data_IF_135579647989
#
_entry.id   IF_135579647989
#
_cell.length_a   1.000
_cell.length_b   1.000
_cell.length_c   1.000
_cell.angle_alpha   90.00
_cell.angle_beta   90.00
_cell.angle_gamma   90.00
#
_symmetry.space_group_name_H-M   'P 1'
#
loop_
_entity.id
_entity.type
_entity.pdbx_description
1 polymer ?
#
# COMPACT_ATOMS: atom_id res chain seq x y z
N UNK A 1 -0.25 20.87 -3.24
CA UNK A 1 0.29 18.68 -4.28
C UNK A 1 -0.85 18.12 -4.35
N UNK A 2 -1.55 17.69 -2.91
CA UNK A 2 -2.59 16.92 -3.47
C UNK A 2 -3.71 17.13 -4.34
N UNK A 3 -4.22 18.23 -4.57
CA UNK A 3 -4.76 18.63 -5.57
C UNK A 3 -4.67 18.50 -6.95
N UNK A 4 -3.25 18.99 -7.01
CA UNK A 4 -2.69 18.85 -8.27
C UNK A 4 -2.05 17.04 -8.82
N UNK A 5 -1.46 16.23 -7.54
CA UNK A 5 -1.76 14.55 -8.09
C UNK A 5 -3.41 14.49 -8.36
N UNK A 6 -4.77 15.04 -7.90
CA UNK A 6 -5.74 14.36 -8.28
C UNK A 6 -5.98 14.98 -9.55
N UNK A 7 -5.86 16.29 -9.71
CA UNK A 7 -5.70 16.67 -10.73
C UNK A 7 -5.49 16.04 -12.07
N UNK A 8 -4.11 15.47 -11.98
CA UNK A 8 -3.17 14.49 -12.71
C UNK A 8 -4.31 12.92 -13.12
N UNK A 9 -4.80 12.36 -12.04
CA UNK A 9 -5.46 11.44 -11.96
C UNK A 9 -6.60 11.33 -12.62
N UNK A 10 -7.32 12.39 -12.34
CA UNK A 10 -8.65 12.74 -12.60
C UNK A 10 -8.32 13.02 -14.65
N UNK A 11 -7.37 13.67 -14.74
CA UNK A 11 -6.91 13.85 -16.45
C UNK A 11 -7.06 12.30 -17.38
N UNK A 12 -6.61 11.64 -16.20
CA UNK A 12 -5.96 10.65 -16.61
C UNK A 12 -7.29 9.66 -17.25
N UNK A 13 -7.61 9.43 -15.95
CA UNK A 13 -8.99 8.94 -15.99
C UNK A 13 -9.97 9.19 -17.04
N UNK A 14 -10.47 10.07 -17.36
CA UNK A 14 -11.21 10.92 -18.41
C UNK A 14 -10.37 10.54 -19.95
N UNK A 15 -9.16 10.07 -20.09
CA UNK A 15 -8.85 9.40 -21.29
C UNK A 15 -9.35 8.10 -21.24
N UNK A 16 -9.73 7.32 -20.65
CA UNK A 16 -10.68 6.12 -20.43
C UNK A 16 -11.39 6.01 -21.38
N UNK A 17 -11.64 5.28 -22.66
CA UNK A 17 -13.31 5.66 -23.16
C UNK A 17 -13.98 4.80 -22.80
N UNK A 18 -15.01 5.20 -22.84
CA UNK A 18 -16.40 4.27 -22.11
C UNK A 18 -16.91 3.20 -22.14
N UNK A 19 -16.30 2.59 -24.14
CA UNK A 19 -15.92 1.78 -24.57
C UNK A 19 -15.72 0.71 -23.38
N UNK A 20 -14.96 1.11 -23.32
CA UNK A 20 -13.43 -0.20 -22.27
C UNK A 20 -14.26 -0.21 -21.10
N UNK A 21 -14.45 -1.68 -20.56
CA UNK A 21 -15.27 -2.02 -19.57
C UNK A 21 -14.37 -3.45 -19.01
N UNK A 22 -14.38 -3.15 -17.81
CA UNK A 22 -14.46 -4.55 -16.92
C UNK A 22 -12.89 -4.57 -17.11
N UNK A 23 -11.79 -5.54 -16.71
CA UNK A 23 -10.26 -5.80 -16.00
C UNK A 23 -9.77 -5.07 -17.36
N UNK A 24 -10.00 -4.98 -18.88
CA UNK A 24 -9.43 -4.35 -19.65
C UNK A 24 -9.20 -2.30 -19.12
N UNK A 25 -10.04 -1.97 -18.55
CA UNK A 25 -9.95 -0.76 -18.22
C UNK A 25 -8.07 -0.85 -16.98
N UNK A 26 -8.15 -2.11 -16.38
CA UNK A 26 -6.53 -1.56 -15.90
C UNK A 26 -6.16 -1.99 -16.95
N UNK A 27 -6.02 -2.83 -17.80
CA UNK A 27 -4.94 -2.88 -18.70
C UNK A 27 -4.76 -1.93 -19.86
N UNK A 28 -6.15 -0.38 -19.91
CA UNK A 28 -5.97 0.47 -20.52
C UNK A 28 -4.93 1.32 -20.05
N UNK A 29 -4.93 1.11 -18.49
CA UNK A 29 -4.24 2.23 -17.36
C UNK A 29 -2.85 1.63 -17.46
N UNK A 30 -2.63 0.91 -17.42
CA UNK A 30 -1.35 0.05 -17.60
C UNK A 30 0.09 0.53 -19.26
N UNK A 31 -1.29 0.28 -20.08
CA UNK A 31 -1.05 0.11 -21.52
C UNK A 31 -0.15 1.58 -21.75
N UNK A 32 -1.19 3.12 -20.73
CA UNK A 32 -1.06 3.98 -21.29
C UNK A 32 -0.48 4.85 -19.97
N UNK A 33 0.10 4.06 -18.86
CA UNK A 33 0.73 5.10 -17.81
C UNK A 33 2.05 5.69 -18.28
N UNK A 34 2.92 5.30 -19.33
CA UNK A 34 4.07 5.76 -20.04
C UNK A 34 4.10 7.12 -20.52
N UNK A 35 2.41 7.33 -20.89
CA UNK A 35 2.36 8.80 -21.27
C UNK A 35 2.33 9.87 -20.62
N UNK A 36 2.43 9.38 -19.75
CA UNK A 36 2.32 10.74 -17.84
C UNK A 36 4.21 11.39 -18.44
N UNK A 37 3.93 12.70 -18.29
CA UNK A 37 5.39 13.12 -17.61
C UNK A 37 6.15 12.42 -17.01
N UNK A 38 7.34 12.84 -16.60
CA UNK A 38 8.14 12.18 -15.43
C UNK A 38 7.55 13.22 -14.23
N UNK A 39 7.55 14.50 -14.45
CA UNK A 39 6.86 15.18 -13.64
C UNK A 39 5.70 15.01 -12.99
N UNK A 40 4.89 14.52 -13.96
CA UNK A 40 3.13 13.73 -13.27
C UNK A 40 3.58 12.35 -12.40
N UNK A 41 4.29 11.39 -13.04
CA UNK A 41 4.75 10.14 -12.12
C UNK A 41 5.80 11.16 -10.92
N UNK A 42 6.23 11.85 -10.76
CA UNK A 42 6.86 11.94 -9.47
C UNK A 42 5.53 12.71 -8.00
N UNK A 43 4.49 13.24 -9.52
CA UNK A 43 3.14 13.79 -7.53
C UNK A 43 2.57 12.76 -7.67
N UNK A 44 2.61 11.64 -8.32
CA UNK A 44 1.23 10.72 -8.10
C UNK A 44 2.44 9.93 -6.97
N UNK A 45 4.02 9.52 -7.13
CA UNK A 45 4.51 8.93 -6.13
C UNK A 45 4.45 9.52 -4.88
N UNK A 46 4.66 11.24 -4.74
CA UNK A 46 4.80 11.99 -3.60
C UNK A 46 3.18 11.92 -3.16
N UNK A 47 2.10 11.69 -3.84
CA UNK A 47 0.67 11.60 -3.35
C UNK A 47 0.58 10.10 -2.45
N UNK A 48 1.32 9.35 -2.64
CA UNK A 48 0.74 7.48 -2.35
C UNK A 48 2.12 8.15 -1.10
N UNK A 49 3.63 8.65 -0.89
CA UNK A 49 3.89 8.96 0.05
C UNK A 49 3.20 9.78 0.87
N UNK A 50 2.97 11.04 1.00
CA UNK A 50 1.87 11.39 1.66
C UNK A 50 1.03 10.71 2.34
N UNK A 51 0.01 9.62 1.60
CA UNK A 51 -0.75 9.25 2.34
C UNK A 51 -0.34 8.15 3.75
N UNK A 52 0.64 7.43 3.03
CA UNK A 52 1.79 6.17 3.73
C UNK A 52 2.41 7.14 4.83
N UNK A 53 2.57 8.07 4.95
CA UNK A 53 2.90 9.65 5.98
C UNK A 53 2.01 9.67 6.88
N UNK A 54 0.81 9.92 6.00
CA UNK A 54 -0.24 9.94 7.24
C UNK A 54 -0.34 9.31 8.13
N UNK A 55 -0.48 7.90 7.67
CA UNK A 55 -0.80 6.04 8.05
C UNK A 55 0.19 6.45 9.32
N UNK A 56 1.68 6.59 9.27
CA UNK A 56 2.41 6.55 9.99
C UNK A 56 1.70 7.39 11.56
N UNK A 57 1.85 8.42 11.10
CA UNK A 57 1.78 9.09 11.69
C UNK A 57 0.36 8.83 12.75
N UNK A 58 -0.63 8.17 12.25
CA UNK A 58 -1.85 8.01 12.79
C UNK A 58 -1.67 6.54 13.63
N UNK A 59 -0.51 6.22 13.84
CA UNK A 59 -0.03 4.81 14.40
C UNK A 59 -0.72 3.70 13.75
N UNK A 60 -1.55 3.69 12.45
CA UNK A 60 -1.67 2.81 11.48
C UNK A 60 -0.97 2.04 10.86
N UNK A 61 -1.48 0.42 11.16
CA UNK A 61 -0.72 -1.22 10.62
C UNK A 61 -0.57 -0.92 9.62
N UNK A 62 -1.86 -0.76 8.71
CA UNK A 62 -2.27 -0.39 7.09
C UNK A 62 -3.07 -0.08 6.59
N UNK A 63 -2.70 0.40 5.56
CA UNK A 63 -3.44 1.19 4.27
C UNK A 63 -4.19 0.39 3.59
N UNK A 64 -5.44 0.55 3.11
CA UNK A 64 -5.68 0.25 1.90
C UNK A 64 -6.51 1.24 0.77
N UNK A 65 -6.24 0.97 -0.34
CA UNK A 65 -6.67 2.16 -1.32
C UNK A 65 -7.00 1.46 -2.57
N UNK A 66 -8.13 2.35 -3.19
CA UNK A 66 -8.98 1.01 -4.58
C UNK A 66 -10.19 0.02 -3.84
N UNK A 67 -10.16 -0.10 -5.02
CA UNK A 67 -11.08 -1.69 -4.81
C UNK A 67 -12.89 -1.10 -4.79
N UNK A 68 -13.83 -1.71 -5.11
CA UNK A 68 -15.37 -1.71 -4.56
C UNK A 68 -15.40 -1.32 -3.30
N UNK A 69 -14.87 -2.18 -2.71
CA UNK A 69 -15.15 -2.06 -0.77
C UNK A 69 -15.10 -1.26 -0.61
N UNK A 70 -13.52 -0.13 -0.65
CA UNK A 70 -13.32 0.85 -0.22
C UNK A 70 -14.07 2.13 -0.13
N UNK A 71 -15.55 2.06 -1.32
CA UNK A 71 -16.30 2.88 -1.36
C UNK A 71 -15.49 4.57 -1.96
N UNK A 72 -14.30 4.57 -2.27
CA UNK A 72 -14.05 5.91 -3.09
C UNK A 72 -13.01 6.36 -1.46
N UNK A 73 -13.18 6.02 -0.66
CA UNK A 73 -12.28 6.13 0.48
C UNK A 73 -10.73 5.50 0.54
N UNK A 74 -9.63 6.18 1.17
CA UNK A 74 -8.94 5.69 1.79
C UNK A 74 -9.17 4.91 2.91
N UNK A 75 -8.59 3.89 3.62
CA UNK A 75 -8.64 3.18 4.91
C UNK A 75 -7.27 2.83 5.75
N UNK A 76 -7.47 3.35 6.77
CA UNK A 76 -6.47 2.90 7.80
C UNK A 76 -6.82 1.78 8.43
N UNK A 77 -6.18 1.05 8.79
CA UNK A 77 -6.34 0.12 10.29
C UNK A 77 -5.41 0.72 11.60
N UNK A 78 -6.25 1.34 12.45
CA UNK A 78 -5.28 1.70 13.64
C UNK A 78 -5.78 0.78 14.54
N UNK A 79 -4.77 0.29 15.74
CA UNK A 79 -5.01 -0.44 16.85
C UNK A 79 -5.81 -2.13 16.34
N UNK A 80 -6.01 -1.93 15.13
CA UNK A 80 -6.88 -3.67 14.72
C UNK A 80 -8.06 -2.98 14.46
N UNK A 81 -8.18 -1.89 14.46
CA UNK A 81 -9.83 -1.18 13.92
C UNK A 81 -9.72 -0.40 12.61
N UNK A 82 -10.31 -1.19 11.73
CA UNK A 82 -10.76 -0.16 10.68
C UNK A 82 -11.40 0.79 10.03
N UNK A 83 -10.84 2.08 9.92
CA UNK A 83 -11.77 3.21 9.62
C UNK A 83 -11.28 3.98 8.45
N UNK A 84 -12.12 4.90 7.63
CA UNK A 84 -12.26 5.96 6.66
C UNK A 84 -11.38 6.67 7.24
N UNK A 85 -10.43 7.11 6.44
CA UNK A 85 -9.50 8.83 6.59
C UNK A 85 -10.66 9.55 5.64
N UNK A 86 -10.57 10.29 6.13
CA UNK A 86 -12.07 11.60 5.74
C UNK A 86 -11.17 12.59 5.36
N UNK A 87 -10.11 12.85 5.84
CA UNK A 87 -9.21 14.06 5.45
C UNK A 87 -8.24 13.89 4.18
N UNK A 88 -8.30 12.34 3.99
CA UNK A 88 -7.45 12.26 2.73
C UNK A 88 -8.36 12.62 1.36
N UNK A 89 -7.92 12.52 0.17
CA UNK A 89 -8.68 12.44 -0.61
C UNK A 89 -9.47 11.17 -0.91
N UNK A 90 -10.42 11.50 -1.67
CA UNK A 90 -11.23 10.41 -2.39
C UNK A 90 -10.81 9.69 -3.74
N UNK A 91 -11.21 8.76 -4.11
CA UNK A 91 -10.71 8.25 -5.42
C UNK A 91 -11.95 7.64 -5.89
N UNK A 92 -11.86 7.35 -7.27
CA UNK A 92 -12.76 6.58 -8.18
C UNK A 92 -11.64 5.17 -8.33
N UNK A 93 -12.42 4.21 -9.00
CA UNK A 93 -11.58 3.46 -9.28
C UNK A 93 -10.97 3.08 -10.20
N UNK A 94 -10.86 4.48 -11.57
CA UNK A 94 -9.81 4.39 -12.42
C UNK A 94 -8.51 4.90 -11.41
N UNK A 95 -9.25 6.16 -10.65
CA UNK A 95 -8.52 6.92 -10.46
C UNK A 95 -7.15 6.21 -9.07
N UNK A 96 -7.95 5.24 -8.49
CA UNK A 96 -7.35 4.70 -7.32
C UNK A 96 -6.17 3.34 -8.44
N UNK A 97 -6.99 2.98 -9.18
CA UNK A 97 -6.21 2.03 -10.37
C UNK A 97 -5.02 2.25 -10.82
N UNK A 98 -4.95 4.17 -11.42
CA UNK A 98 -3.71 4.79 -11.67
C UNK A 98 -2.69 4.87 -11.27
N UNK A 99 -3.20 5.67 -9.91
CA UNK A 99 -2.74 5.63 -8.67
C UNK A 99 -1.53 4.19 -8.00
N UNK A 100 -2.15 3.37 -8.51
CA UNK A 100 -1.81 1.68 -7.39
C UNK A 100 -0.78 1.78 -8.76
N UNK A 101 -1.22 1.57 -10.07
CA UNK A 101 0.19 1.50 -11.55
C UNK A 101 1.43 2.32 -11.48
N UNK A 102 0.79 3.52 -10.65
CA UNK A 102 2.44 4.68 -11.08
C UNK A 102 3.01 3.84 -9.84
N UNK A 103 2.95 3.33 -8.76
CA UNK A 103 4.20 2.67 -8.17
C UNK A 103 4.97 1.22 -8.69
N UNK A 104 4.15 0.86 -9.43
CA UNK A 104 4.74 -0.30 -10.14
C UNK A 104 5.64 -0.49 -11.52
N UNK A 105 6.84 -1.27 -11.38
CA UNK A 105 7.34 -0.90 -12.27
C UNK A 105 6.37 -2.43 -13.53
N UNK A 106 7.29 -2.03 -14.79
CA UNK A 106 6.43 -3.05 -16.00
C UNK A 106 6.57 -4.33 -15.86
N UNK A 107 7.36 -5.34 -15.40
CA UNK A 107 7.57 -6.35 -15.60
C UNK A 107 6.30 -6.75 -13.93
N UNK A 108 6.32 -5.70 -13.19
CA UNK A 108 5.49 -5.82 -11.34
C UNK A 108 3.87 -6.02 -12.24
N UNK A 109 3.36 -5.04 -13.60
CA UNK A 109 2.08 -4.42 -14.15
C UNK A 109 1.90 -5.77 -15.47
N UNK A 110 2.88 -6.32 -15.71
CA UNK A 110 2.56 -7.58 -16.47
C UNK A 110 2.48 -9.02 -15.30
N UNK A 111 3.33 -9.15 -14.22
CA UNK A 111 2.61 -10.27 -13.23
C UNK A 111 1.26 -9.78 -12.70
N UNK A 112 0.97 -8.54 -12.32
CA UNK A 112 -0.61 -8.36 -11.76
C UNK A 112 -1.70 -9.18 -12.70
N UNK A 113 -1.25 -8.15 -14.54
CA UNK A 113 -2.54 -8.32 -15.24
C UNK A 113 -2.46 -10.26 -15.22
N UNK A 114 -1.04 -10.83 -15.22
CA UNK A 114 -1.41 -12.33 -15.60
C UNK A 114 -2.24 -12.99 -14.08
N UNK A 115 -1.29 -12.80 -13.16
CA UNK A 115 -1.74 -13.56 -11.70
C UNK A 115 -3.00 -13.13 -10.91
N UNK A 116 -3.06 -11.90 -10.98
CA UNK A 116 -4.46 -11.04 -10.51
C UNK A 116 -4.29 -10.80 -9.09
N UNK A 117 -2.87 -10.52 -9.40
CA UNK A 117 -2.64 -10.32 -7.33
C UNK A 117 -0.77 -10.41 -7.56
N UNK A 118 -0.47 -9.17 -6.65
CA UNK A 118 0.99 -8.96 -6.72
C UNK A 118 1.42 -8.50 -5.53
N UNK A 119 2.53 -9.16 -4.78
CA UNK A 119 2.80 -8.68 -3.43
C UNK A 119 4.42 -8.22 -4.09
N UNK A 120 4.44 -6.66 -3.36
CA UNK A 120 5.88 -6.30 -3.71
C UNK A 120 6.49 -5.36 -2.22
N UNK A 121 7.46 -5.06 -2.32
CA UNK A 121 7.97 -4.11 -1.41
C UNK A 121 7.79 -2.55 -1.67
N UNK A 122 7.62 -1.91 -0.25
CA UNK A 122 7.72 -0.15 -1.29
C UNK A 122 8.18 0.34 0.02
N UNK A 123 9.74 1.34 -0.50
CA UNK A 123 10.37 2.02 0.39
C UNK A 123 10.48 3.66 -0.32
N UNK A 124 10.29 4.49 1.11
CA UNK A 124 10.79 5.95 0.68
C UNK A 124 11.29 6.32 1.90
N UNK A 125 12.16 7.13 1.40
CA UNK A 125 12.93 8.24 2.50
C UNK A 125 11.91 9.19 3.51
N UNK A 126 12.03 9.19 4.56
CA UNK A 126 10.80 9.71 5.20
C UNK A 126 11.58 11.41 5.96
N UNK A 127 11.24 12.24 5.46
CA UNK A 127 12.02 13.61 5.84
C UNK A 127 12.24 13.95 7.21
N UNK A 128 11.13 14.18 7.87
CA UNK A 128 10.91 14.28 9.19
C UNK A 128 11.64 13.99 9.96
N UNK A 129 12.04 12.12 9.88
CA UNK A 129 13.08 11.71 10.60
C UNK A 129 14.38 11.06 10.04
N UNK A 130 14.24 11.69 8.68
CA UNK A 130 15.71 11.05 7.68
C UNK A 130 16.14 9.82 7.68
N UNK A 131 14.68 8.78 7.76
CA UNK A 131 15.23 7.69 7.32
C UNK A 131 14.14 6.59 6.30
N UNK A 132 14.86 5.65 6.25
CA UNK A 132 13.35 4.93 5.27
C UNK A 132 12.57 4.23 5.58
N UNK A 133 11.34 4.22 5.27
CA UNK A 133 10.33 3.70 6.00
C UNK A 133 9.99 2.26 4.52
N UNK A 134 9.93 1.24 5.63
CA UNK A 134 9.17 0.04 4.31
C UNK A 134 8.39 -0.32 4.76
N UNK A 135 7.67 -0.52 3.69
CA UNK A 135 5.81 -1.62 3.46
C UNK A 135 6.05 -2.71 3.02
N UNK A 136 5.20 -3.54 3.07
CA UNK A 136 4.99 -4.67 2.28
C UNK A 136 3.43 -4.28 1.72
N UNK A 137 3.38 -4.14 0.54
CA UNK A 137 2.64 -4.29 -0.32
C UNK A 137 1.78 -5.07 -1.04
N UNK A 138 0.43 -5.28 -1.51
CA UNK A 138 -0.04 -6.32 -2.00
C UNK A 138 -1.21 -5.45 -2.80
N UNK A 139 -1.28 -5.67 -4.39
CA UNK A 139 -1.87 -4.94 -5.31
C UNK A 139 -2.78 -6.45 -6.05
N UNK A 140 -4.06 -6.23 -6.08
CA UNK A 140 -4.99 -7.24 -6.45
C UNK A 140 -6.02 -6.85 -7.24
N UNK A 141 -6.72 -7.68 -8.25
CA UNK A 141 -8.07 -7.28 -8.62
C UNK A 141 -9.31 -7.55 -7.42
N UNK A 142 -9.82 -6.41 -7.37
CA UNK A 142 -11.43 -6.20 -6.92
C UNK A 142 -12.32 -5.93 -7.98
N UNK A 143 -12.68 -6.81 -7.92
CA UNK A 143 -13.84 -7.44 -9.64
C UNK A 143 -13.54 -6.58 -10.60
N UNK A 144 -13.53 -5.82 -11.20
CA UNK A 144 -12.96 -4.83 -12.39
C UNK A 144 -12.00 -4.15 -12.38
N UNK A 145 -11.70 -3.69 -10.94
CA UNK A 145 -10.61 -2.30 -10.65
C UNK A 145 -9.28 -2.86 -9.55
N UNK A 146 -8.48 -2.23 -9.67
CA UNK A 146 -7.78 -2.57 -8.87
C UNK A 146 -7.90 -2.27 -7.03
N UNK A 147 -7.48 -2.26 -5.91
CA UNK A 147 -6.73 -2.56 -4.99
C UNK A 147 -4.81 -2.55 -4.24
N UNK A 148 -5.36 -2.56 -3.35
CA UNK A 148 -3.83 -1.87 -2.59
C UNK A 148 -3.57 -2.21 -1.25
N UNK A 149 -3.33 -3.15 -0.81
CA UNK A 149 -3.23 -3.29 0.83
C UNK A 149 -1.45 -3.08 1.43
N UNK A 150 -1.19 -2.07 2.17
CA UNK A 150 -0.10 -1.70 2.55
C UNK A 150 0.31 -2.12 4.04
N UNK A 151 0.91 -2.67 4.45
CA UNK A 151 1.85 -2.88 6.22
C UNK A 151 2.46 -2.18 6.32
N UNK A 152 2.84 -1.54 7.11
CA UNK A 152 3.95 -0.75 7.33
C UNK A 152 4.97 -1.65 8.04
N UNK A 153 6.07 -2.03 7.93
CA UNK A 153 7.42 -3.07 8.79
C UNK A 153 8.36 -2.51 9.21
N UNK A 154 7.92 -2.48 10.74
CA UNK A 154 8.81 -1.61 11.44
C UNK A 154 10.36 -2.05 11.61
N UNK A 155 11.06 -0.95 11.27
CA UNK A 155 12.42 -0.69 11.33
C UNK A 155 13.41 -1.26 12.27
N UNK A 156 12.69 -1.46 13.72
CA UNK A 156 12.99 -2.40 14.60
C UNK A 156 12.41 -3.00 15.11
N UNK A 157 13.18 -4.32 15.67
CA UNK A 157 12.58 -5.64 16.44
C UNK A 157 12.10 -4.80 17.85
N UNK A 158 11.54 -5.65 18.13
CA UNK A 158 10.89 -5.00 19.35
C UNK A 158 11.47 -5.88 20.70
N UNK A 159 12.24 -5.18 21.23
CA UNK A 159 12.64 -5.90 22.61
C UNK A 159 11.83 -7.12 23.42
N UNK A 160 12.32 -7.69 23.82
CA UNK A 160 11.27 -9.66 23.82
C UNK A 160 10.94 -8.91 25.33
N UNK A 161 11.31 -7.92 26.29
CA UNK A 161 10.75 -7.17 27.52
C UNK A 161 9.59 -6.33 27.69
N UNK A 162 9.23 -6.09 26.26
CA UNK A 162 8.35 -4.99 25.59
C UNK A 162 7.62 -5.65 25.48
N UNK A 163 7.07 -6.65 25.59
CA UNK A 163 5.79 -7.65 25.25
C UNK A 163 5.49 -8.34 26.57
N UNK A 164 5.89 -8.01 27.74
CA UNK A 164 5.19 -8.66 29.12
C UNK A 164 5.28 -10.15 29.17
N UNK A 165 5.97 -10.64 28.26
CA UNK A 165 5.93 -12.15 28.31
C UNK A 165 6.35 -12.61 29.82
N UNK A 166 6.13 -13.52 30.81
CA UNK A 166 6.70 -13.78 31.91
C UNK A 166 8.07 -14.32 31.67
N UNK A 167 9.14 -13.82 32.73
CA UNK A 167 10.77 -13.90 31.76
C UNK A 167 11.51 -16.03 31.96
N UNK A 168 10.40 -16.76 33.14
CA UNK A 168 10.25 -18.43 32.81
C UNK A 168 9.98 -19.02 31.05
N UNK A 169 8.86 -17.90 30.58
CA UNK A 169 8.62 -18.81 29.63
C UNK A 169 9.10 -17.86 28.25
N UNK A 170 9.81 -17.36 28.30
CA UNK A 170 10.70 -16.69 27.55
C UNK A 170 12.21 -17.42 27.58
N UNK A 171 12.89 -17.81 28.56
CA UNK A 171 13.92 -18.94 29.08
C UNK A 171 13.46 -20.21 28.47
N UNK A 172 12.42 -20.58 28.81
CA UNK A 172 11.77 -22.11 27.80
C UNK A 172 12.35 -22.25 26.96
N UNK A 173 11.33 -20.73 26.44
CA UNK A 173 11.30 -20.90 24.43
C UNK A 173 12.75 -20.88 23.85
N UNK A 174 13.82 -20.23 24.57
CA UNK A 174 14.82 -19.70 23.86
C UNK A 174 16.31 -20.81 24.05
N UNK A 175 16.90 -20.88 22.85
CA UNK A 175 17.41 -21.69 22.10
C UNK A 175 18.99 -21.33 23.10
N UNK A 176 19.35 -20.11 24.27
CA UNK A 176 20.00 -19.49 24.41
C UNK A 176 19.80 -20.29 25.57
N UNK A 177 18.90 -21.01 26.28
CA UNK A 177 19.12 -21.26 27.46
C UNK A 177 18.38 -23.38 27.68
N UNK A 178 17.81 -23.21 26.32
CA UNK A 178 17.34 -25.02 26.35
C UNK A 178 17.76 -25.42 24.72
N UNK A 179 18.72 -26.41 24.69
CA UNK A 179 19.37 -26.33 23.51
C UNK A 179 18.47 -26.85 22.41
N UNK A 180 17.55 -28.13 22.91
CA UNK A 180 16.73 -28.41 21.84
C UNK A 180 15.05 -28.55 22.34
N UNK A 181 14.42 -28.80 20.87
CA UNK A 181 12.93 -28.78 21.00
C UNK A 181 12.36 -28.08 20.04
N UNK A 182 11.02 -27.58 20.09
CA UNK A 182 10.04 -26.57 18.78
C UNK A 182 9.47 -25.71 19.97
N UNK A 183 10.04 -24.60 19.52
CA UNK A 183 9.36 -23.58 20.07
C UNK A 183 8.15 -22.92 19.42
N UNK A 184 6.63 -23.90 19.83
CA UNK A 184 5.67 -22.92 19.02
C UNK A 184 4.42 -22.14 19.53
N UNK A 185 4.90 -20.66 18.64
CA UNK A 185 4.13 -19.70 18.85
C UNK A 185 2.72 -19.50 17.82
N UNK A 186 1.39 -20.08 18.75
CA UNK A 186 -0.08 -19.81 17.80
C UNK A 186 -0.82 -18.61 18.02
#
# INVERSE_FOLDING_TARGET
MVDQAKQILSTFARQIPPTVFGPERVRYIIDNIDKMTQDEKLQLMNLANYILTVMLERNASDVEIGGFGAQNFVWFRVYGKKERVKELPQFTLDEASTLIVSLLNKNQCQYLLQNRNLDFSYTYKLDKISRFVRFRADAYFDLDSLALNMRAIQAAVRPIESLEFHPFAVKTMSHNFIKFGLSLIT
#
